data_IF_539813940223
#
_entry.id   IF_539813940223
#
_cell.length_a   1.000
_cell.length_b   1.000
_cell.length_c   1.000
_cell.angle_alpha   90.00
_cell.angle_beta   90.00
_cell.angle_gamma   90.00
#
_symmetry.space_group_name_H-M   'P 1'
#
loop_
_entity.id
_entity.type
_entity.pdbx_description
1 polymer ?
#
# COMPACT_ATOMS: atom_id res chain seq x y z
N UNK A 1 -1.36 -15.11 -10.62
CA UNK A 1 -1.07 -13.55 -10.04
C UNK A 1 -2.49 -13.18 -9.21
N UNK A 2 -2.09 -12.38 -8.86
CA UNK A 2 -3.37 -11.71 -7.83
C UNK A 2 -3.20 -10.22 -7.45
N UNK A 3 -3.89 -9.39 -8.36
CA UNK A 3 -4.01 -7.46 -8.33
C UNK A 3 -4.95 -7.38 -6.83
N UNK A 4 -4.26 -6.42 -6.42
CA UNK A 4 -5.74 -6.58 -5.40
C UNK A 4 -5.78 -4.90 -4.77
N UNK A 5 -6.76 -4.42 -4.55
CA UNK A 5 -7.12 -3.19 -3.80
C UNK A 5 -7.85 -3.24 -2.21
N UNK A 6 -7.61 -2.04 -2.28
CA UNK A 6 -9.07 -1.94 -1.15
C UNK A 6 -9.44 -0.32 -0.70
N UNK A 7 -11.05 -0.41 -0.71
CA UNK A 7 -11.42 1.09 -1.16
C UNK A 7 -12.86 0.65 0.44
N UNK A 8 -12.19 2.15 1.14
CA UNK A 8 -13.59 1.97 2.17
C UNK A 8 -13.83 3.75 2.28
N UNK A 9 -15.17 3.19 3.24
CA UNK A 9 -15.84 4.71 3.77
C UNK A 9 -16.12 5.50 1.84
N UNK A 10 -16.54 5.07 0.69
CA UNK A 10 -16.72 5.31 -0.64
C UNK A 10 -15.84 6.45 -1.24
N UNK A 11 -14.61 6.31 -0.45
CA UNK A 11 -13.56 6.80 -1.06
C UNK A 11 -13.05 7.28 -2.57
N UNK A 12 -13.26 5.89 -3.47
CA UNK A 12 -12.73 5.78 -4.65
C UNK A 12 -13.83 4.80 -5.39
N UNK A 13 -14.44 4.81 -6.42
CA UNK A 13 -14.97 3.93 -7.24
C UNK A 13 -13.81 3.20 -8.03
N UNK A 14 -14.27 1.31 -8.29
CA UNK A 14 -13.39 0.97 -9.11
C UNK A 14 -13.71 1.77 -10.58
N UNK A 15 -12.79 1.92 -11.27
CA UNK A 15 -12.28 2.85 -12.66
C UNK A 15 -12.81 1.87 -13.60
N UNK A 16 -13.40 1.90 -15.10
CA UNK A 16 -13.06 1.36 -16.08
C UNK A 16 -11.80 0.79 -16.60
N UNK A 17 -11.17 -0.54 -16.97
CA UNK A 17 -9.82 -0.54 -16.96
C UNK A 17 -10.14 -2.03 -17.71
N UNK A 18 -8.07 -1.96 -18.03
CA UNK A 18 -8.03 -3.83 -19.04
C UNK A 18 -8.13 -4.92 -17.52
N UNK A 19 -8.73 -6.08 -18.13
CA UNK A 19 -8.56 -7.19 -17.37
C UNK A 19 -8.08 -8.16 -17.87
N UNK A 20 -6.72 -9.17 -17.26
CA UNK A 20 -6.39 -10.15 -18.00
C UNK A 20 -7.21 -11.27 -17.73
N UNK A 21 -7.35 -12.32 -18.40
CA UNK A 21 -8.24 -13.38 -17.78
C UNK A 21 -7.63 -14.33 -17.02
N UNK A 22 -6.20 -14.52 -17.05
CA UNK A 22 -5.17 -15.71 -16.25
C UNK A 22 -4.77 -14.21 -14.90
N UNK A 23 -5.45 -13.64 -14.17
CA UNK A 23 -5.17 -12.55 -13.02
C UNK A 23 -6.62 -12.82 -12.39
N UNK A 24 -6.50 -13.39 -11.11
CA UNK A 24 -6.97 -12.52 -10.23
C UNK A 24 -7.36 -11.59 -9.63
N UNK A 25 -8.38 -10.86 -9.55
CA UNK A 25 -8.63 -9.22 -9.26
C UNK A 25 -9.67 -9.42 -7.74
N UNK A 26 -9.15 -8.81 -6.63
CA UNK A 26 -9.31 -8.57 -4.96
C UNK A 26 -9.79 -7.60 -5.00
N UNK A 27 -10.90 -7.00 -4.65
CA UNK A 27 -11.00 -5.77 -3.63
C UNK A 27 -11.38 -5.73 -2.33
N UNK A 28 -11.00 -5.55 -1.26
CA UNK A 28 -10.47 -5.18 -0.08
C UNK A 28 -12.04 -4.08 0.28
N UNK A 29 -13.01 -4.65 1.03
CA UNK A 29 -14.52 -2.96 1.16
C UNK A 29 -14.63 -3.24 2.44
N UNK A 30 -15.50 -2.04 3.07
CA UNK A 30 -16.29 -1.85 3.62
C UNK A 30 -17.73 -2.13 3.69
N UNK A 31 -18.52 -2.33 1.90
CA UNK A 31 -19.37 -2.48 1.05
C UNK A 31 -19.80 -1.12 0.86
N UNK A 32 -18.85 -0.31 0.64
CA UNK A 32 -19.36 1.40 0.29
C UNK A 32 -19.34 0.92 -0.99
N UNK A 33 -18.58 0.04 -1.72
CA UNK A 33 -18.18 0.44 -2.90
C UNK A 33 -18.81 -0.68 -4.29
N UNK A 34 -19.14 -0.25 -5.39
CA UNK A 34 -20.09 -1.27 -5.94
C UNK A 34 -19.06 -2.55 -6.78
N UNK A 35 -19.59 -3.48 -6.91
CA UNK A 35 -18.53 -4.46 -7.87
C UNK A 35 -18.73 -3.90 -8.91
N UNK A 36 -17.55 -4.46 -9.39
CA UNK A 36 -17.33 -3.69 -11.15
C UNK A 36 -16.68 -4.95 -11.77
N UNK A 37 -17.12 -5.57 -13.00
CA UNK A 37 -16.00 -6.36 -13.62
C UNK A 37 -15.79 -7.69 -12.80
N UNK A 38 -14.36 -7.98 -12.82
CA UNK A 38 -14.10 -8.97 -12.27
C UNK A 38 -13.51 -9.37 -10.94
N UNK A 39 -13.27 -8.28 -10.51
CA UNK A 39 -13.30 -8.14 -9.22
C UNK A 39 -13.88 -9.28 -7.79
N UNK A 40 -13.37 -9.52 -7.26
CA UNK A 40 -14.16 -10.40 -6.07
C UNK A 40 -13.55 -9.34 -4.77
N UNK A 41 -15.20 -9.38 -4.73
CA UNK A 41 -15.40 -8.28 -3.38
C UNK A 41 -15.00 -9.38 -1.82
N UNK A 42 -14.38 -8.56 -1.11
CA UNK A 42 -13.79 -9.51 0.16
C UNK A 42 -13.45 -8.53 1.04
N UNK A 43 -14.37 -8.47 2.37
CA UNK A 43 -13.60 -8.34 4.11
C UNK A 43 -12.70 -8.07 4.30
N UNK A 44 -12.48 -6.91 5.24
CA UNK A 44 -11.51 -6.24 5.57
C UNK A 44 -11.40 -6.90 7.15
N UNK A 45 -10.13 -7.67 7.28
CA UNK A 45 -9.93 -8.29 8.43
C UNK A 45 -9.87 -7.99 9.62
N UNK A 46 -9.78 -6.65 10.19
CA UNK A 46 -9.97 -5.67 10.97
C UNK A 46 -10.92 -4.56 11.27
N UNK A 47 -11.15 -4.33 11.97
CA UNK A 47 -11.81 -3.21 12.55
C UNK A 47 -10.93 -1.85 12.87
N UNK A 48 -11.31 -0.79 12.60
CA UNK A 48 -10.45 0.37 12.73
C UNK A 48 -11.38 1.69 12.63
N UNK A 49 -10.88 2.63 13.29
CA UNK A 49 -12.07 4.04 13.48
C UNK A 49 -11.87 4.98 11.99
N UNK A 50 -10.16 4.86 11.98
CA UNK A 50 -9.56 5.33 10.49
C UNK A 50 -9.70 4.55 9.76
N UNK A 51 -10.78 5.26 8.97
CA UNK A 51 -11.03 4.36 7.24
C UNK A 51 -9.56 4.04 6.65
N UNK A 52 -8.62 5.32 6.33
CA UNK A 52 -7.52 5.07 6.07
C UNK A 52 -6.10 3.64 6.43
N UNK A 53 -6.25 3.54 7.76
CA UNK A 53 -5.41 2.58 8.20
C UNK A 53 -6.33 0.98 8.11
N UNK A 54 -7.85 1.58 8.21
CA UNK A 54 -8.34 0.32 7.69
C UNK A 54 -8.29 -0.58 6.35
N UNK A 55 -8.09 0.55 5.40
CA UNK A 55 -7.73 0.24 4.13
C UNK A 55 -6.14 0.04 3.69
N UNK A 56 -4.92 0.96 4.73
CA UNK A 56 -3.55 0.12 4.17
C UNK A 56 -3.67 -0.73 4.71
N UNK A 57 -4.12 -1.90 5.67
CA UNK A 57 -4.21 -2.97 6.64
C UNK A 57 -3.41 -4.16 5.74
N UNK A 58 -4.80 -4.50 4.29
CA UNK A 58 -4.36 -5.24 3.10
C UNK A 58 -3.04 -5.11 2.45
N UNK A 59 -3.02 -4.05 2.41
CA UNK A 59 -1.90 -3.19 1.78
C UNK A 59 -0.30 -3.52 2.05
N UNK A 60 -0.01 -3.74 3.52
CA UNK A 60 1.12 -3.85 4.42
C UNK A 60 1.03 -4.91 4.99
N UNK A 61 -0.25 -5.75 4.95
CA UNK A 61 -0.22 -7.04 5.19
C UNK A 61 -0.95 -8.15 4.36
N UNK A 62 -0.72 -8.21 3.39
CA UNK A 62 -1.29 -9.32 2.28
C UNK A 62 -0.95 -10.73 2.99
N UNK A 63 -0.14 -11.22 3.54
CA UNK A 63 0.00 -12.49 4.14
C UNK A 63 -1.29 -12.94 5.08
N UNK A 64 -1.63 -12.45 5.70
CA UNK A 64 -3.10 -12.38 6.52
C UNK A 64 -4.41 -12.74 5.18
N UNK A 65 -3.99 -12.32 3.90
CA UNK A 65 -5.35 -12.43 3.35
C UNK A 65 -4.84 -13.15 1.65
N UNK A 66 -3.59 -13.74 1.52
CA UNK A 66 -3.43 -14.60 0.90
C UNK A 66 -2.25 -15.56 1.30
N UNK A 67 -1.99 -16.77 0.74
CA UNK A 67 -1.43 -17.82 1.23
C UNK A 67 -0.22 -17.52 1.18
N UNK A 68 1.24 -18.18 1.51
CA UNK A 68 2.75 -17.90 0.98
C UNK A 68 2.73 -18.49 -0.01
N UNK A 69 3.64 -17.71 -0.57
CA UNK A 69 3.94 -18.13 -2.00
C UNK A 69 3.70 -16.99 -3.08
N UNK A 70 2.00 -16.61 -2.50
CA UNK A 70 1.28 -15.82 -3.46
C UNK A 70 2.16 -14.64 -4.46
N UNK A 71 2.33 -14.51 -5.25
CA UNK A 71 2.58 -13.66 -6.20
C UNK A 71 1.19 -12.34 -6.38
N UNK A 72 1.83 -10.94 -5.50
CA UNK A 72 0.26 -10.28 -5.37
C UNK A 72 1.15 -8.96 -6.01
N UNK A 73 0.11 -8.08 -6.52
CA UNK A 73 0.16 -6.68 -7.01
C UNK A 73 -0.56 -5.61 -6.35
N UNK A 74 -0.53 -4.90 -5.42
CA UNK A 74 -1.25 -3.75 -4.92
C UNK A 74 -1.58 -2.94 -5.59
N UNK A 75 -2.56 -2.10 -5.93
CA UNK A 75 -2.95 -0.99 -6.78
C UNK A 75 -3.90 -0.53 -5.70
N UNK A 76 -4.07 1.09 -5.77
CA UNK A 76 -4.57 2.40 -4.99
C UNK A 76 -5.51 2.35 -6.15
N UNK A 77 -7.25 2.47 -5.33
CA UNK A 77 -8.39 2.19 -5.67
C UNK A 77 -8.70 2.78 -7.07
N UNK A 78 -7.95 4.32 -6.88
CA UNK A 78 -7.84 5.06 -7.99
C UNK A 78 -7.45 4.91 -9.44
N UNK A 79 -6.38 4.08 -9.26
CA UNK A 79 -5.58 3.92 -10.59
C UNK A 79 -5.94 2.95 -11.77
N UNK A 80 -6.27 3.11 -12.71
CA UNK A 80 -6.03 2.43 -14.29
C UNK A 80 -5.24 1.66 -14.71
N UNK A 81 -5.88 0.31 -14.62
CA UNK A 81 -4.50 -0.53 -15.17
C UNK A 81 -4.46 -0.64 -16.58
N UNK A 82 -3.26 -0.91 -17.12
CA UNK A 82 -3.44 -1.40 -18.90
C UNK A 82 -2.65 -2.35 -19.02
N UNK A 83 -2.97 -2.89 -20.19
CA UNK A 83 -2.47 -3.94 -20.90
C UNK A 83 -0.94 -4.51 -20.05
N UNK A 84 -0.38 -3.13 -20.41
CA UNK A 84 1.20 -3.00 -20.42
C UNK A 84 1.68 -2.87 -18.69
N UNK A 85 0.85 -2.63 -17.67
CA UNK A 85 0.69 -2.74 -16.58
C UNK A 85 0.78 -4.19 -16.11
N UNK A 86 -0.09 -4.80 -16.65
CA UNK A 86 -0.33 -5.79 -16.14
C UNK A 86 0.96 -7.26 -16.77
N UNK A 87 1.07 -6.65 -17.41
CA UNK A 87 2.70 -7.97 -18.19
C UNK A 87 3.55 -7.14 -17.69
N UNK A 88 3.57 -5.96 -17.53
CA UNK A 88 5.20 -5.69 -16.62
C UNK A 88 4.88 -6.38 -14.75
N UNK A 89 3.49 -6.53 -14.36
CA UNK A 89 3.48 -6.82 -12.98
C UNK A 89 4.07 -8.30 -13.19
N UNK A 90 3.45 -9.54 -14.08
CA UNK A 90 3.88 -10.92 -13.82
C UNK A 90 5.29 -10.81 -14.23
N UNK A 91 5.97 -9.85 -15.27
CA UNK A 91 7.41 -9.96 -15.46
C UNK A 91 7.88 -9.81 -13.97
N UNK A 92 7.59 -8.49 -13.11
CA UNK A 92 8.31 -8.07 -11.77
C UNK A 92 8.48 -9.16 -11.25
N UNK A 93 7.04 -10.08 -10.80
CA UNK A 93 6.79 -10.78 -9.80
C UNK A 93 7.59 -12.09 -10.42
N UNK A 94 8.00 -12.39 -11.82
CA UNK A 94 8.80 -13.42 -12.12
C UNK A 94 10.20 -13.08 -11.41
N UNK A 95 10.60 -12.19 -11.55
CA UNK A 95 12.55 -11.72 -11.26
C UNK A 95 12.80 -10.87 -9.78
N UNK A 96 11.28 -10.50 -8.99
CA UNK A 96 11.91 -9.88 -8.11
C UNK A 96 10.51 -10.59 -6.68
N UNK A 97 11.05 -10.34 -5.47
CA UNK A 97 10.40 -11.09 -4.64
C UNK A 97 9.45 -9.40 -3.78
N UNK A 98 10.36 -8.70 -3.77
CA UNK A 98 10.07 -7.52 -3.63
C UNK A 98 10.01 -5.97 -4.36
N UNK A 99 9.10 -5.37 -5.71
CA UNK A 99 9.63 -4.17 -6.19
C UNK A 99 8.79 -3.16 -5.84
N UNK A 100 9.25 -1.78 -4.98
CA UNK A 100 8.47 -0.74 -5.33
C UNK A 100 8.60 0.34 -6.41
N UNK A 101 8.20 1.35 -6.79
CA UNK A 101 8.53 2.78 -7.65
C UNK A 101 9.26 3.60 -6.86
N UNK A 102 10.44 4.35 -7.20
CA UNK A 102 10.92 5.85 -6.28
C UNK A 102 10.01 6.59 -6.70
N UNK A 103 9.66 7.64 -5.77
CA UNK A 103 9.15 8.66 -6.55
C UNK A 103 10.48 9.56 -7.09
N UNK A 104 9.29 10.24 -8.53
CA UNK A 104 10.31 11.08 -9.03
C UNK A 104 10.20 12.72 -8.96
N UNK A 105 9.69 13.40 -7.82
CA UNK A 105 9.57 14.91 -7.39
C UNK A 105 9.96 14.68 -6.00
N UNK A 106 9.97 13.62 -5.15
CA UNK A 106 10.55 13.79 -3.53
C UNK A 106 11.61 13.08 -4.08
N UNK A 107 12.84 13.56 -3.34
CA UNK A 107 14.13 13.25 -2.74
C UNK A 107 14.46 12.84 -1.14
N UNK A 108 13.62 13.55 -0.17
CA UNK A 108 13.90 13.14 1.08
C UNK A 108 12.43 13.08 1.92
N UNK A 109 13.14 12.48 3.33
CA UNK A 109 11.77 11.95 4.12
C UNK A 109 11.18 13.63 4.41
N UNK A 110 11.62 14.84 4.37
CA UNK A 110 11.17 15.99 4.87
C UNK A 110 10.23 16.44 3.80
N UNK A 111 10.58 16.24 2.39
CA UNK A 111 9.28 16.28 0.99
C UNK A 111 8.29 15.39 1.53
N UNK A 112 8.02 14.16 1.53
CA UNK A 112 7.18 13.24 2.20
C UNK A 112 6.20 14.34 3.27
N UNK A 113 7.09 14.14 4.25
CA UNK A 113 6.32 14.81 5.46
C UNK A 113 5.51 16.50 4.74
N UNK A 114 6.21 17.23 4.30
CA UNK A 114 5.93 18.28 3.83
C UNK A 114 4.59 18.03 3.07
N UNK A 115 4.64 17.17 2.50
CA UNK A 115 3.24 16.43 1.33
C UNK A 115 2.45 16.11 2.20
N UNK A 116 2.33 15.59 2.84
CA UNK A 116 1.34 14.93 4.45
C UNK A 116 0.92 15.88 4.88
N UNK A 117 1.61 17.29 5.43
CA UNK A 117 0.99 18.16 5.82
C UNK A 117 0.17 18.93 5.15
N UNK A 118 0.71 19.40 3.80
CA UNK A 118 0.41 20.22 3.00
C UNK A 118 -1.09 19.82 2.22
N UNK A 119 -1.27 18.19 2.37
CA UNK A 119 -2.75 17.63 1.61
C UNK A 119 -3.52 17.94 2.81
N UNK A 120 -3.22 18.20 4.11
CA UNK A 120 -4.38 18.50 5.55
C UNK A 120 -4.25 16.87 5.79
N UNK A 121 -3.49 15.96 6.01
CA UNK A 121 -3.76 14.11 5.82
C UNK A 121 -3.21 13.81 7.18
N UNK A 122 -2.47 14.90 7.75
CA UNK A 122 -1.91 14.72 9.03
C UNK A 122 -1.26 16.31 9.78
N UNK A 123 -1.27 15.74 11.58
CA UNK A 123 -0.89 16.64 12.43
C UNK A 123 0.26 17.60 12.24
N UNK A 124 0.89 18.27 13.05
CA UNK A 124 2.06 18.49 12.97
C UNK A 124 2.74 17.39 14.09
N UNK A 125 2.06 17.02 15.26
CA UNK A 125 2.01 16.66 16.14
C UNK A 125 2.13 15.12 16.24
N UNK A 126 1.52 14.38 14.98
CA UNK A 126 1.54 13.42 14.72
C UNK A 126 3.15 12.54 13.67
N UNK A 127 3.43 14.18 12.70
CA UNK A 127 5.04 14.37 11.95
C UNK A 127 6.08 14.54 13.52
N UNK A 128 5.60 15.08 14.34
CA UNK A 128 7.01 15.15 14.81
C UNK A 128 7.26 14.09 15.75
N UNK A 129 6.27 13.16 15.93
CA UNK A 129 5.81 12.01 16.97
C UNK A 129 6.46 10.57 16.43
N UNK A 130 6.28 10.74 14.58
CA UNK A 130 6.44 9.39 14.11
C UNK A 130 8.36 9.91 13.49
N UNK A 131 8.61 11.37 13.91
CA UNK A 131 9.84 11.71 12.84
C UNK A 131 10.48 11.34 14.26
N UNK A 132 10.64 11.76 16.04
CA UNK A 132 11.42 11.56 16.59
C UNK A 132 11.08 9.58 17.18
N UNK A 133 10.19 9.00 17.05
CA UNK A 133 9.99 7.38 17.26
C UNK A 133 11.07 6.75 16.10
N UNK A 134 11.41 7.17 14.72
CA UNK A 134 12.05 6.71 14.06
C UNK A 134 13.78 7.29 13.62
N UNK A 135 13.92 8.37 14.38
CA UNK A 135 15.06 9.00 14.75
C UNK A 135 15.80 8.26 15.94
N UNK A 136 14.79 8.10 17.24
CA UNK A 136 15.42 7.23 18.51
C UNK A 136 15.45 5.69 17.74
N UNK A 137 14.88 5.06 16.77
CA UNK A 137 15.49 3.98 15.87
C UNK A 137 16.57 4.17 15.76
N UNK A 138 17.26 5.16 15.07
CA UNK A 138 18.22 5.36 14.62
C UNK A 138 18.68 5.59 13.27
N UNK A 139 17.13 5.75 12.48
CA UNK A 139 17.12 6.03 11.31
C UNK A 139 17.73 6.88 10.91
N UNK A 140 19.05 6.60 9.57
CA UNK A 140 19.47 7.75 8.49
C UNK A 140 18.31 8.38 7.80
N UNK A 141 17.77 9.81 7.67
CA UNK A 141 17.24 10.04 6.91
C UNK A 141 17.59 10.45 5.87
N UNK A 142 18.90 10.43 5.64
CA UNK A 142 19.73 10.85 4.33
C UNK A 142 19.83 9.59 3.46
N UNK A 143 19.05 8.25 4.01
CA UNK A 143 19.36 7.29 3.18
C UNK A 143 17.79 7.02 2.68
N UNK A 144 16.97 7.56 2.85
CA UNK A 144 15.21 7.64 2.30
C UNK A 144 15.37 7.91 0.86
N UNK A 145 14.90 6.67 0.53
CA UNK A 145 14.19 6.48 -1.28
C UNK A 145 13.17 7.04 -1.70
N UNK A 146 12.26 7.87 -0.87
CA UNK A 146 11.23 8.49 -1.07
C UNK A 146 10.06 7.19 -2.11
N UNK A 147 9.60 6.30 -1.35
CA UNK A 147 8.68 5.05 -2.00
C UNK A 147 6.97 5.71 -2.55
N UNK A 148 7.37 5.12 -4.10
CA UNK A 148 5.51 5.23 -4.63
C UNK A 148 5.01 3.96 -4.03
N UNK A 149 4.08 4.54 -3.22
CA UNK A 149 3.54 3.29 -2.82
C UNK A 149 1.86 2.52 -3.52
N UNK A 150 1.31 3.39 -4.45
CA UNK A 150 0.38 3.40 -5.25
C UNK A 150 0.27 2.32 -5.77
N UNK A 151 1.81 1.41 -6.06
CA UNK A 151 1.57 -0.14 -6.73
C UNK A 151 2.85 -0.63 -5.83
N UNK A 152 2.59 -1.64 -5.53
CA UNK A 152 3.61 -2.67 -4.67
C UNK A 152 3.24 -4.30 -5.34
N UNK A 153 4.44 -4.60 -5.76
CA UNK A 153 4.69 -5.68 -6.28
C UNK A 153 5.20 -6.72 -4.81
N UNK A 154 5.09 -7.84 -5.18
CA UNK A 154 5.56 -8.93 -3.78
C UNK A 154 4.76 -10.40 -3.97
N UNK A 155 5.74 -10.82 -3.96
CA UNK A 155 5.28 -12.46 -3.33
C UNK A 155 5.46 -12.76 -1.51
N UNK A 156 4.64 -13.38 -1.41
CA UNK A 156 4.19 -13.25 -0.13
C UNK A 156 5.28 -14.90 0.92
N UNK A 157 6.65 -13.74 1.32
CA UNK A 157 7.25 -15.20 1.85
C UNK A 157 7.41 -14.40 3.19
N UNK A 158 8.16 -15.33 4.03
CA UNK A 158 8.50 -15.30 5.55
C UNK A 158 9.05 -13.78 6.04
N UNK A 159 10.66 -13.51 5.19
CA UNK A 159 11.27 -12.13 5.65
C UNK A 159 9.91 -11.00 4.92
N UNK A 160 9.26 -11.37 3.93
CA UNK A 160 8.78 -9.64 3.90
C UNK A 160 7.44 -10.06 5.00
N UNK A 161 6.90 -10.74 5.35
CA UNK A 161 6.08 -11.03 6.63
C UNK A 161 6.42 -9.95 7.84
N UNK A 162 7.56 -10.69 7.84
CA UNK A 162 8.61 -9.62 9.13
C UNK A 162 8.61 -7.73 9.15
N UNK A 163 8.47 -7.76 7.88
CA UNK A 163 8.61 -6.53 7.44
C UNK A 163 7.38 -6.08 7.45
N UNK A 164 6.40 -6.67 6.66
CA UNK A 164 5.38 -6.32 7.00
C UNK A 164 4.66 -5.65 8.42
N UNK A 165 4.76 -6.71 9.18
CA UNK A 165 4.43 -6.52 10.88
C UNK A 165 5.01 -5.34 11.58
N UNK A 166 6.75 -5.26 11.00
CA UNK A 166 7.06 -3.78 11.65
C UNK A 166 6.74 -2.64 10.83
N UNK A 167 6.42 -2.70 9.83
CA UNK A 167 5.83 -1.41 8.74
C UNK A 167 4.48 -1.04 9.53
N UNK A 168 3.39 -2.36 9.59
CA UNK A 168 2.07 -1.92 10.25
C UNK A 168 2.16 -1.54 11.72
N UNK A 169 2.95 -2.04 12.24
CA UNK A 169 3.53 -1.82 13.46
C UNK A 169 3.35 -0.11 13.86
N UNK A 170 4.47 -0.12 12.68
CA UNK A 170 4.85 1.69 12.67
C UNK A 170 3.70 2.85 11.92
N UNK A 171 3.22 2.62 11.39
CA UNK A 171 2.35 2.93 11.15
C UNK A 171 1.00 2.96 11.39
N UNK A 172 0.20 2.50 12.87
CA UNK A 172 -0.03 2.83 13.33
C UNK A 172 0.41 3.95 14.67
N UNK A 173 2.02 4.30 14.76
CA UNK A 173 2.37 5.47 15.48
C UNK A 173 2.67 6.85 14.54
N UNK A 174 1.61 7.98 14.59
CA UNK A 174 1.26 9.04 14.11
C UNK A 174 0.79 9.32 13.02
N UNK A 175 0.95 9.45 11.85
CA UNK A 175 0.21 10.49 10.45
C UNK A 175 -0.21 8.83 10.14
N UNK A 176 -1.24 9.32 9.02
CA UNK A 176 -2.27 7.84 8.59
C UNK A 176 -1.61 8.05 7.08
N UNK A 177 -0.26 8.38 6.64
CA UNK A 177 0.48 8.42 5.44
C UNK A 177 1.56 6.91 6.00
N UNK A 178 1.08 5.92 5.54
CA UNK A 178 1.71 4.68 5.03
C UNK A 178 2.96 4.81 4.75
N UNK A 179 3.69 5.93 3.27
CA UNK A 179 4.83 6.11 3.08
C UNK A 179 5.99 6.42 4.33
N UNK A 180 5.68 7.44 5.55
CA UNK A 180 6.10 8.09 6.28
C UNK A 180 6.85 6.64 7.28
N UNK A 181 5.92 6.13 7.44
CA UNK A 181 6.74 4.13 8.33
C UNK A 181 7.00 3.27 7.38
N UNK A 182 7.05 3.57 5.89
CA UNK A 182 7.56 2.42 5.14
C UNK A 182 9.59 2.34 5.34
N UNK A 183 9.92 2.64 5.38
CA UNK A 183 11.64 2.97 5.59
C UNK A 183 11.81 2.09 6.81
#
# INVERSE_FOLDING_TARGET
MIIYTCITNGYDEIPDQYYDPDVQYVCFTDGTVEKKGPWEMRDILIEHDCPRRRSAHPKINPHLYFPMGSKTTWIDGCYVMTEKFVERSKENLENNDFTIMKHTDRYSYLDEVLEGFMGSMNTWEDQILITKTIKDLGYNFKKYISPVLGSIWRVVTEDLVTFDELWWKYSLIGPNRDQISFD
#
